data_IF_763427679863
#
_entry.id   IF_763427679863
#
_cell.length_a   1.000
_cell.length_b   1.000
_cell.length_c   1.000
_cell.angle_alpha   90.00
_cell.angle_beta   90.00
_cell.angle_gamma   90.00
#
_symmetry.space_group_name_H-M   'P 1'
#
loop_
_entity.id
_entity.type
_entity.pdbx_description
1 polymer ?
#
# COMPACT_ATOMS: atom_id res chain seq x y z
N UNK A 1 13.89 6.89 -1.60
CA UNK A 1 14.22 6.10 -3.11
C UNK A 1 13.21 5.84 -3.76
N UNK A 2 13.25 6.10 -4.61
CA UNK A 2 11.88 6.21 -6.19
C UNK A 2 11.71 5.10 -7.35
N UNK A 3 10.81 4.60 -7.64
CA UNK A 3 10.97 3.29 -8.28
C UNK A 3 9.86 3.86 -9.90
N UNK A 4 10.02 4.75 -9.87
CA UNK A 4 9.05 4.95 -11.40
C UNK A 4 9.09 6.87 -11.38
N UNK A 5 9.12 6.62 -12.67
CA UNK A 5 8.61 8.50 -13.13
C UNK A 5 7.23 9.56 -13.03
N UNK A 6 7.04 10.32 -12.55
CA UNK A 6 5.76 10.69 -12.93
C UNK A 6 5.40 10.79 -14.27
N UNK A 7 5.78 10.65 -15.44
CA UNK A 7 5.56 10.92 -16.77
C UNK A 7 5.08 9.38 -16.92
N UNK A 8 5.69 8.07 -16.94
CA UNK A 8 5.43 6.59 -16.34
C UNK A 8 4.19 6.36 -16.00
N UNK A 9 3.89 7.26 -14.55
CA UNK A 9 2.55 6.87 -14.23
C UNK A 9 1.80 7.67 -14.78
N UNK A 10 1.45 8.88 -15.35
CA UNK A 10 0.91 9.97 -15.59
C UNK A 10 -0.08 9.03 -17.14
N UNK A 11 1.02 8.30 -17.91
CA UNK A 11 0.92 7.40 -19.26
C UNK A 11 -0.03 6.21 -18.57
N UNK A 12 0.15 5.54 -17.43
CA UNK A 12 -0.29 4.79 -17.16
C UNK A 12 -2.13 4.84 -16.44
N UNK A 13 -1.30 5.69 -15.40
CA UNK A 13 -3.13 6.52 -15.29
C UNK A 13 -4.21 7.03 -16.59
N UNK A 14 -3.65 7.72 -17.46
CA UNK A 14 -4.44 7.89 -18.58
C UNK A 14 -4.86 6.35 -19.70
N UNK A 15 -4.13 5.64 -19.54
CA UNK A 15 -4.66 4.21 -20.48
C UNK A 15 -5.25 3.68 -19.15
N UNK A 16 -5.78 3.89 -18.28
CA UNK A 16 -6.68 3.40 -17.35
C UNK A 16 -8.09 4.42 -17.12
N UNK A 17 -7.83 5.90 -18.05
CA UNK A 17 -9.26 7.06 -18.06
C UNK A 17 -8.92 7.54 -16.54
N UNK A 18 -8.20 7.77 -15.79
CA UNK A 18 -7.70 8.36 -14.69
C UNK A 18 -6.50 9.74 -15.20
N UNK A 19 -7.38 10.59 -15.41
CA UNK A 19 -6.53 12.14 -16.10
C UNK A 19 -5.87 12.92 -14.40
N UNK A 20 -6.69 12.07 -13.40
CA UNK A 20 -5.79 12.99 -12.06
C UNK A 20 -4.49 13.48 -11.72
N UNK A 21 -3.59 12.38 -11.96
CA UNK A 21 -2.31 12.70 -12.00
C UNK A 21 -1.90 13.98 -13.20
N UNK A 22 -2.42 13.53 -14.39
CA UNK A 22 -1.85 14.21 -15.68
C UNK A 22 -2.29 16.01 -15.25
N UNK A 23 -3.86 16.12 -14.36
CA UNK A 23 -4.05 17.32 -13.90
C UNK A 23 -3.48 18.21 -12.91
N UNK A 24 -2.82 17.24 -12.13
CA UNK A 24 -2.38 17.76 -10.81
C UNK A 24 -1.17 18.45 -11.14
N UNK A 25 -0.54 19.04 -10.19
CA UNK A 25 0.88 20.14 -9.84
C UNK A 25 2.32 19.20 -10.10
N UNK A 26 2.93 19.63 -10.79
CA UNK A 26 4.09 18.61 -11.26
C UNK A 26 4.95 18.55 -9.01
N UNK A 27 4.68 19.51 -8.34
CA UNK A 27 4.88 19.38 -7.16
C UNK A 27 3.70 18.26 -6.21
N UNK A 28 2.46 18.14 -6.63
CA UNK A 28 1.83 17.47 -6.05
C UNK A 28 2.10 15.78 -6.56
N UNK A 29 1.96 16.01 -7.90
CA UNK A 29 2.50 14.59 -8.38
C UNK A 29 3.68 13.88 -7.92
N UNK A 30 4.91 14.85 -7.98
CA UNK A 30 6.06 14.63 -7.22
C UNK A 30 6.03 13.81 -5.94
N UNK A 31 5.12 14.29 -4.85
CA UNK A 31 5.16 14.51 -3.58
C UNK A 31 4.17 13.26 -3.23
N UNK A 32 3.36 13.37 -4.43
CA UNK A 32 2.46 11.46 -4.29
C UNK A 32 3.21 10.32 -4.81
N UNK A 33 3.51 10.83 -5.75
CA UNK A 33 5.00 9.64 -6.51
C UNK A 33 5.61 9.38 -5.29
N UNK A 34 6.18 10.12 -4.43
CA UNK A 34 7.32 9.97 -3.31
C UNK A 34 6.51 9.01 -2.47
N UNK A 35 5.64 9.60 -1.95
CA UNK A 35 5.02 8.69 -0.89
C UNK A 35 4.09 7.53 -1.42
N UNK A 36 3.67 7.03 -2.45
CA UNK A 36 4.02 5.70 -3.13
C UNK A 36 4.90 5.00 -2.92
N UNK A 37 5.89 5.59 -3.43
CA UNK A 37 7.30 4.79 -3.64
C UNK A 37 7.82 4.36 -2.15
N UNK A 38 7.57 5.09 -0.92
CA UNK A 38 7.66 4.90 0.39
C UNK A 38 7.08 3.87 0.99
N UNK A 39 5.54 3.86 0.49
CA UNK A 39 5.08 2.79 1.42
C UNK A 39 5.15 1.34 0.66
N UNK A 40 5.56 1.20 -0.66
CA UNK A 40 5.99 0.34 -1.56
C UNK A 40 7.17 -0.38 -0.77
N UNK A 41 8.19 0.63 -0.59
CA UNK A 41 9.54 0.13 0.00
C UNK A 41 9.26 -0.55 1.49
N UNK A 42 8.73 0.39 2.06
CA UNK A 42 8.64 -0.02 4.06
C UNK A 42 7.33 -0.80 3.81
N UNK A 43 6.33 -1.08 2.91
CA UNK A 43 5.07 -2.36 3.82
C UNK A 43 5.60 -3.57 2.51
N UNK A 44 6.60 -3.25 1.17
CA UNK A 44 5.89 -4.74 0.55
C UNK A 44 7.92 -5.09 0.14
N UNK A 45 8.70 -4.30 0.12
CA UNK A 45 10.22 -4.41 -0.11
C UNK A 45 11.06 -5.14 0.73
N UNK A 46 10.19 -4.45 2.05
CA UNK A 46 11.11 -4.72 3.67
C UNK A 46 10.65 -6.07 3.93
N UNK A 47 9.48 -6.48 3.25
CA UNK A 47 9.02 -8.13 3.41
C UNK A 47 9.18 -9.29 2.57
N UNK A 48 10.08 -8.92 1.95
CA UNK A 48 10.99 -9.47 1.16
C UNK A 48 10.37 -9.77 -0.52
N UNK A 49 9.56 -8.76 -0.79
CA UNK A 49 9.37 -8.12 -2.76
C UNK A 49 10.58 -7.95 -3.38
N UNK A 50 10.89 -8.67 -3.73
CA UNK A 50 12.33 -7.69 -4.94
C UNK A 50 11.98 -7.03 -5.23
N UNK A 51 12.85 -5.50 -5.02
CA UNK A 51 13.30 -4.17 -5.72
C UNK A 51 12.95 -3.47 -6.84
N UNK A 52 13.34 -5.24 -7.92
CA UNK A 52 13.57 -4.97 -9.20
C UNK A 52 12.24 -5.94 -10.03
N UNK A 53 11.35 -5.89 -8.94
CA UNK A 53 10.47 -7.24 -9.41
C UNK A 53 9.58 -6.51 -10.52
N UNK A 54 8.70 -6.52 -11.66
CA UNK A 54 8.37 -5.84 -12.81
C UNK A 54 6.91 -4.94 -12.17
N UNK A 55 6.58 -5.66 -11.45
CA UNK A 55 5.30 -5.08 -10.33
C UNK A 55 5.30 -3.90 -9.94
N UNK A 56 6.52 -3.41 -9.35
CA UNK A 56 6.73 -2.77 -7.98
C UNK A 56 6.52 -1.21 -9.13
N UNK A 57 7.21 -0.86 -10.23
CA UNK A 57 6.70 0.43 -11.00
C UNK A 57 4.67 0.53 -10.79
N UNK A 58 4.11 -0.40 -11.09
CA UNK A 58 2.71 -0.45 -11.25
C UNK A 58 2.17 -0.63 -9.77
N UNK A 59 2.91 -1.01 -8.62
CA UNK A 59 2.25 -0.78 -7.29
C UNK A 59 2.50 0.35 -6.77
N UNK A 60 3.71 0.74 -7.22
CA UNK A 60 4.01 2.83 -7.14
C UNK A 60 2.82 3.83 -7.48
N UNK A 61 2.50 3.08 -8.63
CA UNK A 61 1.34 3.86 -9.62
C UNK A 61 -0.18 4.13 -9.02
N UNK A 62 0.32 2.38 -8.23
CA UNK A 62 -1.55 2.89 -7.67
C UNK A 62 -1.12 3.52 -6.12
N UNK A 63 -0.51 3.22 -5.24
CA UNK A 63 -0.21 3.67 -4.03
C UNK A 63 -0.47 5.55 -4.27
N UNK A 64 0.72 6.05 -5.56
CA UNK A 64 1.20 7.42 -5.60
C UNK A 64 -0.48 7.55 -6.04
N UNK A 65 -1.42 7.09 -6.74
CA UNK A 65 -2.64 7.23 -7.03
C UNK A 65 -3.85 7.57 -5.71
N UNK A 66 -3.52 7.00 -4.70
CA UNK A 66 -4.34 6.83 -3.23
C UNK A 66 -3.78 8.07 -2.78
N UNK A 67 -2.67 8.25 -2.68
CA UNK A 67 -1.50 9.39 -1.79
C UNK A 67 -1.74 10.98 -2.76
N UNK A 68 -2.34 10.46 -4.03
CA UNK A 68 -3.07 12.04 -4.61
C UNK A 68 -4.06 12.32 -4.25
N UNK A 69 -5.01 11.60 -4.46
CA UNK A 69 -6.28 11.73 -3.65
C UNK A 69 -6.37 11.87 -2.31
N UNK A 70 -5.87 11.36 -1.37
CA UNK A 70 -5.61 11.87 0.12
C UNK A 70 -4.25 11.61 0.69
N UNK A 71 -3.39 12.77 0.51
CA UNK A 71 -2.10 12.97 1.13
C UNK A 71 -1.87 12.72 2.63
N UNK A 72 -1.20 11.68 2.94
CA UNK A 72 -0.50 10.74 3.55
C UNK A 72 -1.57 9.25 4.43
N UNK A 73 -2.40 9.08 2.94
CA UNK A 73 -3.12 7.73 3.42
C UNK A 73 -2.40 6.47 4.16
N UNK A 74 -1.08 6.07 3.66
CA UNK A 74 -0.37 5.58 4.27
C UNK A 74 0.57 5.96 4.91
N UNK A 75 0.69 7.14 6.03
CA UNK A 75 1.48 7.70 7.29
C UNK A 75 0.58 7.98 8.11
N UNK A 76 -0.76 7.68 8.50
CA UNK A 76 -1.22 7.38 9.65
C UNK A 76 -0.39 7.43 10.48
N UNK A 77 -0.32 7.92 11.80
CA UNK A 77 0.44 7.41 12.98
C UNK A 77 -1.02 7.07 14.01
N UNK A 78 -0.89 6.32 14.86
CA UNK A 78 -1.88 5.84 15.87
C UNK A 78 -1.18 5.59 17.01
N UNK A 79 -1.70 5.91 17.76
CA UNK A 79 -1.45 5.04 19.40
C UNK A 79 -2.35 3.71 19.57
N UNK A 80 -1.67 2.57 20.26
CA UNK A 80 -2.15 1.50 20.34
C UNK A 80 -3.60 1.27 20.78
N UNK A 81 -3.49 2.44 21.92
CA UNK A 81 -5.18 2.25 22.68
C UNK A 81 -6.26 3.33 21.72
N UNK A 82 -5.61 3.44 20.59
CA UNK A 82 -6.80 4.24 19.54
C UNK A 82 -6.93 2.93 18.80
N UNK A 83 -6.70 1.75 17.96
CA UNK A 83 -6.79 1.04 17.68
C UNK A 83 -8.07 0.22 17.81
N UNK A 84 -9.10 -0.21 16.91
CA UNK A 84 -10.58 0.05 17.23
C UNK A 84 -11.01 -0.82 16.13
N UNK A 85 -11.26 -2.38 16.60
CA UNK A 85 -11.87 -3.72 15.70
C UNK A 85 -13.17 -3.63 15.72
N UNK A 86 -13.74 -3.26 15.07
CA UNK A 86 -15.64 -3.44 15.62
C UNK A 86 -15.82 -4.93 15.54
N UNK A 87 -16.05 -5.71 16.37
CA UNK A 87 -16.66 -6.71 16.67
C UNK A 87 -17.67 -7.26 16.63
N UNK A 88 -18.62 -6.59 16.47
CA UNK A 88 -20.13 -6.79 16.21
C UNK A 88 -20.63 -5.50 16.03
N UNK A 89 -21.79 -5.52 14.88
CA UNK A 89 -22.87 -4.63 14.47
C UNK A 89 -24.03 -4.74 15.24
N UNK A 90 -24.25 -4.04 16.45
CA UNK A 90 -25.41 -3.90 17.86
C UNK A 90 -25.07 -3.21 18.47
N UNK A 91 -25.48 -3.12 19.58
CA UNK A 91 -24.54 -2.57 20.62
C UNK A 91 -23.51 -2.27 20.45
N UNK A 92 -22.90 -0.30 20.54
CA UNK A 92 -21.69 -0.56 20.25
C UNK A 92 -20.48 -1.11 20.91
N UNK A 93 -19.82 -2.46 21.32
CA UNK A 93 -18.90 -2.73 22.23
C UNK A 93 -17.39 -2.29 21.44
N UNK A 94 -16.54 -2.05 22.04
CA UNK A 94 -15.22 -1.91 21.46
C UNK A 94 -14.64 -2.42 22.27
N UNK A 95 -13.95 -3.52 21.42
CA UNK A 95 -12.76 -4.36 22.28
C UNK A 95 -11.11 -3.09 20.99
N UNK A 96 -10.31 -3.08 22.39
CA UNK A 96 -8.88 -3.12 21.66
C UNK A 96 -8.23 -3.82 20.73
N UNK A 97 -7.50 -3.76 19.47
CA UNK A 97 -7.21 -4.71 18.55
C UNK A 97 -6.13 -5.60 19.67
N UNK A 98 -6.47 -7.06 18.64
CA UNK A 98 -5.72 -8.79 19.25
C UNK A 98 -3.95 -8.05 19.76
N UNK A 99 -4.29 -8.40 20.52
CA UNK A 99 -2.72 -8.76 21.27
C UNK A 99 -2.02 -9.61 20.57
N UNK A 100 -0.88 -9.20 20.03
CA UNK A 100 0.04 -9.82 19.13
C UNK A 100 -0.09 -8.90 17.56
N UNK A 101 -0.93 -7.91 17.61
CA UNK A 101 -0.57 -7.34 16.19
C UNK A 101 0.91 -6.45 16.24
N UNK A 102 1.67 -6.87 15.06
CA UNK A 102 2.53 -5.59 14.68
C UNK A 102 2.07 -4.83 14.10
N UNK A 103 3.02 -3.26 14.50
CA UNK A 103 2.97 -2.01 13.82
C UNK A 103 2.53 -1.87 12.53
N UNK A 104 3.08 -3.08 12.20
CA UNK A 104 2.25 -2.96 10.52
C UNK A 104 1.47 -3.76 9.82
N UNK A 105 0.37 -4.33 10.58
CA UNK A 105 -0.48 -5.16 10.63
C UNK A 105 -2.05 -3.77 10.12
N UNK A 106 -1.33 -2.47 10.84
CA UNK A 106 -2.81 -1.48 10.70
C UNK A 106 -2.24 -0.44 9.92
N UNK A 107 -1.41 -0.31 9.05
CA UNK A 107 -0.98 0.58 7.95
C UNK A 107 -2.27 -0.58 6.79
N UNK A 108 -2.76 1.05 5.97
CA UNK A 108 -4.06 0.88 5.29
C UNK A 108 -3.10 0.14 3.92
N UNK A 109 -4.27 -0.87 3.53
CA UNK A 109 -3.70 -1.95 2.26
C UNK A 109 -4.67 -1.87 0.98
N UNK A 110 -4.22 -1.63 0.23
CA UNK A 110 -4.54 -2.06 -1.02
C UNK A 110 -4.95 -2.92 -1.61
N UNK A 111 -5.72 -3.60 -2.23
CA UNK A 111 -6.41 -5.12 -2.37
C UNK A 111 -5.30 -5.46 -4.01
N UNK A 112 -5.60 -4.06 -4.35
CA UNK A 112 -5.29 -4.69 -5.87
C UNK A 112 -3.55 -4.84 -6.02
N UNK A 113 -2.56 -3.80 -4.78
CA UNK A 113 -1.47 -3.87 -4.39
C UNK A 113 -1.26 -5.26 -4.19
N UNK A 114 -1.95 -5.39 -2.98
CA UNK A 114 -1.55 -6.99 -2.46
C UNK A 114 -1.94 -8.14 -3.30
N UNK A 115 -3.05 -7.94 -4.33
CA UNK A 115 -3.67 -9.04 -5.58
C UNK A 115 -1.97 -9.21 -6.58
N UNK A 116 -1.21 -7.94 -6.82
CA UNK A 116 -0.18 -7.40 -8.09
C UNK A 116 0.94 -8.35 -7.03
N UNK A 117 1.09 -7.72 -5.81
CA UNK A 117 2.79 -8.15 -5.06
C UNK A 117 2.31 -9.70 -4.39
N UNK A 118 0.90 -10.32 -4.73
CA UNK A 118 1.11 -11.66 -3.74
C UNK A 118 2.06 -12.98 -4.22
N UNK A 119 2.48 -12.69 -5.19
CA UNK A 119 3.34 -13.79 -5.39
C UNK A 119 4.51 -13.87 -4.89
N UNK A 120 4.84 -12.92 -4.29
CA UNK A 120 6.61 -12.71 -3.30
C UNK A 120 6.29 -12.50 -2.01
N UNK A 121 4.82 -12.36 -1.45
CA UNK A 121 4.11 -12.28 -0.28
C UNK A 121 4.29 -14.00 0.01
N UNK A 122 5.09 -14.46 0.52
CA UNK A 122 5.38 -15.92 0.98
C UNK A 122 3.79 -16.21 1.97
N UNK A 123 3.41 -17.11 0.98
CA UNK A 123 2.36 -17.54 1.40
C UNK A 123 2.33 -18.92 2.87
N UNK A 124 1.87 -18.85 4.15
CA UNK A 124 1.29 -19.72 5.18
C UNK A 124 1.34 -20.96 4.52
N UNK A 125 1.84 -21.51 4.35
CA UNK A 125 1.68 -23.14 4.52
C UNK A 125 1.34 -23.82 3.47
N UNK A 126 2.27 -24.27 1.97
CA UNK A 126 2.72 -25.52 1.55
C UNK A 126 3.55 -26.18 2.04
N UNK A 127 3.73 -26.88 3.24
CA UNK A 127 4.82 -27.79 3.53
C UNK A 127 4.80 -28.75 3.06
N UNK A 128 5.82 -28.71 1.47
CA UNK A 128 5.97 -30.30 0.72
C UNK A 128 7.03 -31.15 1.48
N UNK A 129 5.87 -32.24 1.98
CA UNK A 129 6.45 -33.46 2.82
C UNK A 129 6.72 -34.18 1.72
N UNK A 130 8.31 -34.34 1.52
CA UNK A 130 8.93 -35.32 0.50
C UNK A 130 8.65 -36.16 1.29
N UNK A 131 7.91 -37.41 0.82
CA UNK A 131 7.83 -38.64 1.37
C UNK A 131 9.24 -39.51 0.62
#
# INVERSE_FOLDING_TARGET
MLYSTVAAWQSYATARGNLAPAAATADDAASALQRGSDHIRLHYIARGVPADAPEIAEAVHIAASIELDAPGAFSVTYTPGQDKILVRVGDLQWHPARSGSGAVDNVPVSLHIEALLRQYLGGTGVAVFVV
#
